data_IF_453400493089
#
_entry.id   IF_453400493089
#
_cell.length_a   1.000
_cell.length_b   1.000
_cell.length_c   1.000
_cell.angle_alpha   90.00
_cell.angle_beta   90.00
_cell.angle_gamma   90.00
#
_symmetry.space_group_name_H-M   'P 1'
#
loop_
_entity.id
_entity.type
_entity.pdbx_description
1 polymer ?
#
# COMPACT_ATOMS: atom_id res chain seq x y z
N UNK A 1 31.37 -19.12 -3.86
CA UNK A 1 31.67 -17.41 -5.05
C UNK A 1 30.65 -17.41 -5.89
N UNK A 2 30.42 -16.49 -6.63
CA UNK A 2 29.06 -16.03 -7.75
C UNK A 2 30.17 -16.20 -9.13
N UNK A 3 29.84 -17.06 -10.43
CA UNK A 3 30.55 -16.70 -11.37
C UNK A 3 29.92 -16.36 -12.28
N UNK A 4 30.35 -15.62 -13.14
CA UNK A 4 29.37 -15.24 -14.47
C UNK A 4 30.07 -16.00 -15.59
N UNK A 5 28.84 -17.14 -16.33
CA UNK A 5 29.40 -17.68 -16.99
C UNK A 5 28.83 -17.09 -18.69
N UNK A 6 29.48 -16.88 -19.54
CA UNK A 6 29.05 -16.68 -21.12
C UNK A 6 29.09 -17.55 -22.05
N UNK A 7 28.50 -17.45 -22.83
CA UNK A 7 28.39 -18.71 -23.77
C UNK A 7 28.42 -17.64 -25.03
N UNK A 8 29.70 -18.13 -25.76
CA UNK A 8 29.84 -17.70 -26.80
C UNK A 8 29.41 -18.27 -27.96
N UNK A 9 27.85 -17.93 -28.45
CA UNK A 9 27.21 -18.84 -29.43
C UNK A 9 27.58 -17.74 -31.05
N UNK A 10 28.26 -16.98 -31.33
CA UNK A 10 28.96 -17.17 -32.86
C UNK A 10 30.25 -15.70 -32.89
N UNK A 11 31.32 -15.82 -34.17
CA UNK A 11 32.07 -14.50 -34.12
C UNK A 11 32.06 -14.32 -35.69
N UNK A 12 31.26 -12.99 -35.55
CA UNK A 12 31.15 -12.25 -36.74
C UNK A 12 32.42 -11.33 -37.68
N UNK A 13 32.61 -11.32 -38.30
CA UNK A 13 33.24 -10.11 -38.79
C UNK A 13 32.34 -9.36 -39.95
N UNK A 14 31.96 -7.79 -39.65
CA UNK A 14 31.14 -7.09 -40.22
C UNK A 14 31.17 -6.81 -41.55
N UNK A 15 30.87 -7.27 -42.51
CA UNK A 15 30.75 -7.00 -44.16
C UNK A 15 29.24 -6.72 -44.61
N UNK A 16 28.98 -6.15 -45.43
CA UNK A 16 27.59 -5.90 -46.21
C UNK A 16 26.67 -7.06 -46.50
N UNK A 17 26.94 -8.49 -46.26
CA UNK A 17 25.83 -9.35 -46.05
C UNK A 17 26.07 -9.86 -44.44
N UNK A 18 26.04 -9.26 -43.35
CA UNK A 18 26.54 -10.23 -42.19
C UNK A 18 24.75 -10.12 -41.32
N UNK A 19 24.02 -9.06 -42.04
CA UNK A 19 22.97 -9.24 -41.66
C UNK A 19 21.83 -10.26 -41.10
N UNK A 20 21.97 -11.10 -41.96
CA UNK A 20 20.70 -12.86 -41.57
C UNK A 20 21.46 -13.19 -40.51
N UNK A 21 23.25 -13.39 -40.87
CA UNK A 21 23.47 -14.82 -39.91
C UNK A 21 23.75 -13.73 -38.28
N UNK A 22 24.29 -12.87 -38.21
CA UNK A 22 23.66 -11.59 -37.41
C UNK A 22 22.55 -11.92 -36.25
N UNK A 23 21.06 -11.81 -37.10
CA UNK A 23 19.56 -12.26 -36.69
C UNK A 23 19.90 -13.67 -36.35
N UNK A 24 20.38 -14.52 -36.91
CA UNK A 24 20.01 -15.54 -36.75
C UNK A 24 20.87 -16.70 -35.50
N UNK A 25 21.82 -15.84 -34.87
CA UNK A 25 22.83 -15.81 -34.13
C UNK A 25 22.07 -15.29 -32.84
N UNK A 26 21.74 -13.98 -32.90
CA UNK A 26 21.35 -13.08 -31.65
C UNK A 26 19.61 -13.70 -31.31
N UNK A 27 19.02 -14.46 -32.18
CA UNK A 27 17.97 -15.60 -31.80
C UNK A 27 18.41 -16.88 -31.07
N UNK A 28 19.42 -17.12 -31.24
CA UNK A 28 19.83 -18.50 -30.33
C UNK A 28 20.66 -18.03 -29.14
N UNK A 29 21.20 -17.09 -29.30
CA UNK A 29 21.70 -16.25 -28.34
C UNK A 29 20.80 -15.98 -27.29
N UNK A 30 19.42 -15.08 -27.54
CA UNK A 30 18.56 -14.53 -26.98
C UNK A 30 17.74 -15.68 -26.48
N UNK A 31 17.70 -16.99 -27.07
CA UNK A 31 16.70 -18.37 -26.55
C UNK A 31 17.58 -19.07 -25.37
N UNK A 32 18.59 -19.15 -25.90
CA UNK A 32 19.81 -19.79 -24.46
C UNK A 32 19.61 -19.16 -23.58
N UNK A 33 19.92 -17.47 -23.30
CA UNK A 33 20.31 -17.07 -21.69
C UNK A 33 19.04 -16.26 -21.98
N UNK A 34 17.45 -16.43 -22.10
CA UNK A 34 16.42 -16.17 -21.57
C UNK A 34 16.51 -14.63 -21.82
N UNK A 35 16.48 -14.28 -23.23
CA UNK A 35 16.30 -12.86 -23.60
C UNK A 35 17.89 -11.80 -23.33
N UNK A 36 18.47 -12.45 -22.91
CA UNK A 36 19.58 -11.62 -22.91
C UNK A 36 20.90 -11.60 -23.68
N UNK A 37 21.24 -10.88 -24.05
CA UNK A 37 22.53 -11.07 -25.48
C UNK A 37 23.27 -9.88 -24.76
N UNK A 38 24.45 -10.41 -24.58
CA UNK A 38 26.01 -9.83 -24.76
C UNK A 38 26.49 -9.50 -26.28
N UNK A 39 26.70 -9.00 -26.56
CA UNK A 39 28.00 -8.37 -28.26
C UNK A 39 29.09 -7.12 -27.50
N UNK A 40 29.73 -8.33 -27.93
CA UNK A 40 31.42 -7.83 -27.70
C UNK A 40 31.99 -7.49 -29.04
N UNK A 41 32.40 -6.30 -29.31
CA UNK A 41 33.01 -5.50 -30.35
C UNK A 41 34.61 -5.71 -30.36
N UNK A 42 35.52 -5.82 -31.43
CA UNK A 42 36.61 -5.64 -31.19
C UNK A 42 37.83 -5.83 -29.61
N UNK A 43 37.01 -6.66 -28.25
CA UNK A 43 37.48 -6.99 -27.41
C UNK A 43 37.67 -5.47 -26.51
N UNK A 44 37.01 -4.66 -27.27
CA UNK A 44 36.81 -3.46 -25.87
C UNK A 44 35.61 -2.90 -25.99
N UNK A 45 34.33 -2.89 -26.99
CA UNK A 45 33.07 -2.75 -26.41
C UNK A 45 32.42 -3.66 -25.83
N UNK A 46 31.79 -3.63 -25.17
CA UNK A 46 30.74 -4.79 -24.22
C UNK A 46 29.36 -4.11 -24.54
N UNK A 47 28.16 -4.52 -25.09
CA UNK A 47 27.04 -3.78 -25.24
C UNK A 47 26.18 -5.12 -24.71
N UNK A 48 25.39 -4.43 -23.59
CA UNK A 48 24.04 -5.93 -22.94
C UNK A 48 22.50 -5.38 -23.62
N UNK A 49 22.15 -6.41 -24.31
CA UNK A 49 20.87 -6.24 -24.70
C UNK A 49 19.54 -7.54 -23.74
N UNK A 50 18.74 -6.66 -23.39
CA UNK A 50 17.70 -7.63 -23.55
C UNK A 50 15.96 -6.93 -23.84
N UNK A 51 15.80 -8.49 -24.37
CA UNK A 51 14.63 -8.76 -24.75
C UNK A 51 13.56 -8.82 -23.87
N UNK A 52 13.65 -8.75 -22.14
CA UNK A 52 13.07 -8.80 -21.19
C UNK A 52 13.17 -7.12 -20.76
N UNK A 53 11.82 -6.29 -20.42
CA UNK A 53 11.92 -4.99 -19.72
C UNK A 53 13.30 -5.29 -18.12
N UNK A 54 14.53 -5.65 -18.61
CA UNK A 54 15.42 -5.24 -17.36
C UNK A 54 16.56 -4.09 -17.99
N UNK A 55 17.26 -3.67 -16.57
CA UNK A 55 18.14 -2.70 -17.09
C UNK A 55 19.28 -3.56 -16.65
N UNK A 56 20.27 -3.13 -17.89
CA UNK A 56 21.49 -3.66 -18.34
C UNK A 56 22.28 -3.28 -16.97
N UNK A 57 22.37 -2.74 -16.47
CA UNK A 57 23.91 -1.31 -15.40
C UNK A 57 23.10 -1.91 -14.38
N UNK A 58 21.50 -1.64 -13.35
CA UNK A 58 21.29 -1.76 -12.25
C UNK A 58 20.86 -3.60 -12.30
N UNK A 59 20.24 -3.71 -13.48
CA UNK A 59 19.85 -5.26 -12.47
C UNK A 59 18.23 -5.32 -12.75
N UNK A 60 17.65 -4.14 -12.40
CA UNK A 60 16.11 -4.20 -12.12
C UNK A 60 15.40 -4.60 -13.84
N UNK A 61 14.70 -5.95 -12.99
CA UNK A 61 13.64 -6.74 -13.92
C UNK A 61 12.24 -5.67 -14.11
N UNK A 62 11.41 -5.42 -14.59
CA UNK A 62 10.17 -5.01 -15.00
C UNK A 62 9.50 -6.45 -15.52
N UNK A 63 8.40 -6.93 -14.73
CA UNK A 63 7.25 -7.82 -15.27
C UNK A 63 6.93 -7.61 -16.97
N UNK A 64 6.25 -8.70 -17.37
CA UNK A 64 5.60 -8.41 -18.28
C UNK A 64 4.50 -7.85 -18.32
N UNK A 65 4.22 -6.36 -19.18
CA UNK A 65 3.58 -5.45 -19.29
C UNK A 65 1.97 -6.10 -19.33
N UNK A 66 1.13 -6.42 -18.64
CA UNK A 66 -0.37 -7.29 -18.45
C UNK A 66 -1.40 -5.97 -18.07
N UNK A 67 -1.93 -6.02 -18.11
CA UNK A 67 -3.41 -5.42 -17.71
C UNK A 67 -3.58 -5.76 -16.20
N UNK A 68 -3.27 -7.11 -15.83
CA UNK A 68 -3.41 -6.97 -14.26
C UNK A 68 -2.51 -6.27 -13.60
N UNK A 69 -1.42 -5.55 -14.36
CA UNK A 69 -0.43 -4.89 -13.48
C UNK A 69 -0.99 -3.46 -12.85
N UNK A 70 -2.47 -3.12 -13.72
CA UNK A 70 -2.56 -1.99 -13.70
C UNK A 70 -3.99 -1.84 -12.52
N UNK A 71 -4.78 -3.45 -12.46
CA UNK A 71 -5.70 -3.56 -11.52
C UNK A 71 -5.33 -3.53 -9.83
N UNK A 72 -5.34 -2.45 -8.57
CA UNK A 72 -5.22 -2.68 -7.58
C UNK A 72 -6.11 -3.74 -6.81
N UNK A 73 -7.02 -4.69 -7.68
CA UNK A 73 -7.74 -5.79 -7.07
C UNK A 73 -6.79 -6.87 -7.46
N UNK A 74 -5.86 -6.83 -8.24
CA UNK A 74 -5.00 -8.00 -8.41
C UNK A 74 -3.51 -7.86 -7.90
N UNK A 75 -3.08 -9.04 -7.20
CA UNK A 75 -2.10 -9.19 -6.53
C UNK A 75 -0.54 -8.84 -7.16
N UNK A 76 -0.91 -9.22 -8.87
CA UNK A 76 0.40 -8.79 -9.78
C UNK A 76 0.56 -6.92 -9.40
N UNK A 77 -1.15 -5.84 -9.71
CA UNK A 77 -0.53 -4.86 -9.78
C UNK A 77 -0.89 -3.84 -8.04
N UNK A 78 -1.45 -4.41 -7.14
CA UNK A 78 -1.61 -4.15 -5.84
C UNK A 78 -0.22 -3.86 -5.28
N UNK A 79 -0.07 -2.49 -4.36
CA UNK A 79 0.70 -2.30 -3.37
C UNK A 79 0.84 -3.33 -2.15
N UNK A 80 1.96 -3.55 -2.23
CA UNK A 80 2.05 -4.94 -1.25
C UNK A 80 1.99 -4.27 0.22
N UNK A 81 2.31 -3.11 0.19
CA UNK A 81 1.69 -2.61 1.82
C UNK A 81 0.43 -2.62 1.96
N UNK A 82 -0.30 -1.93 1.15
CA UNK A 82 -1.81 -1.21 1.55
C UNK A 82 -3.03 -2.37 0.68
N UNK A 83 -2.19 -3.78 0.27
CA UNK A 83 -2.84 -4.35 -0.67
C UNK A 83 -4.29 -3.90 -1.22
N UNK A 84 -3.74 -2.84 -2.04
CA UNK A 84 -4.45 -2.20 -3.25
C UNK A 84 -5.62 -0.47 -2.53
N UNK A 85 -5.40 -0.92 -1.40
CA UNK A 85 -6.54 -0.14 -0.38
C UNK A 85 -6.13 1.56 -0.85
N UNK A 86 -4.76 1.73 -0.97
CA UNK A 86 -4.15 3.49 -1.27
C UNK A 86 -3.76 4.03 0.27
N UNK A 87 -4.58 3.57 1.63
CA UNK A 87 -4.22 3.93 3.07
C UNK A 87 -3.85 2.81 3.57
N UNK A 88 -3.41 3.16 4.64
CA UNK A 88 -2.95 2.14 5.97
C UNK A 88 -3.57 2.86 7.25
N UNK A 89 -4.28 1.65 7.38
CA UNK A 89 -5.00 1.88 8.89
C UNK A 89 -3.71 1.76 10.04
N UNK A 90 -3.82 2.42 11.18
CA UNK A 90 -3.26 2.56 12.32
C UNK A 90 -3.84 2.69 13.94
N UNK A 91 -3.75 2.18 14.71
CA UNK A 91 -4.46 2.78 16.17
C UNK A 91 -3.67 4.29 16.41
N UNK A 92 -4.54 5.30 16.75
CA UNK A 92 -3.94 6.36 16.63
C UNK A 92 -4.06 6.85 18.31
N UNK A 93 -2.78 7.46 18.79
CA UNK A 93 -2.48 7.39 20.14
C UNK A 93 -3.80 8.23 20.66
N UNK A 94 -4.17 9.47 19.62
CA UNK A 94 -4.85 10.43 20.00
C UNK A 94 -6.61 9.93 20.54
N UNK A 95 -6.81 8.68 19.46
CA UNK A 95 -8.09 7.83 19.42
C UNK A 95 -8.19 7.33 20.86
N UNK A 96 -6.72 6.79 21.40
CA UNK A 96 -6.20 5.67 22.91
C UNK A 96 -6.62 6.49 23.59
N UNK A 97 -6.19 7.91 23.87
CA UNK A 97 -5.92 8.79 25.29
C UNK A 97 -6.90 9.81 24.61
N UNK A 98 -7.84 9.96 24.23
CA UNK A 98 -8.89 11.58 23.76
C UNK A 98 -9.10 12.27 24.68
N UNK A 99 -9.07 12.21 25.92
CA UNK A 99 -8.81 12.95 27.52
C UNK A 99 -7.39 12.76 28.31
N UNK A 100 -6.66 13.39 27.72
CA UNK A 100 -5.17 13.60 28.34
C UNK A 100 -5.37 14.17 29.65
N UNK A 101 -6.49 14.86 30.09
CA UNK A 101 -6.69 15.55 31.62
C UNK A 101 -7.07 14.25 32.47
N UNK A 102 -7.13 12.84 32.13
CA UNK A 102 -7.74 12.01 32.61
C UNK A 102 -6.80 11.59 33.37
N UNK A 103 -7.07 10.51 34.62
CA UNK A 103 -6.06 10.17 35.20
C UNK A 103 -5.85 8.66 34.45
N UNK A 104 -5.33 7.20 34.50
CA UNK A 104 -5.11 6.15 34.11
C UNK A 104 -6.21 5.33 34.79
N UNK A 105 -6.80 5.37 36.25
CA UNK A 105 -7.36 4.37 36.68
C UNK A 105 -8.63 5.11 36.38
N UNK A 106 -8.86 6.22 36.15
CA UNK A 106 -10.27 6.75 35.67
C UNK A 106 -10.93 6.47 34.24
N UNK A 107 -9.43 5.62 33.77
CA UNK A 107 -9.80 5.56 32.58
C UNK A 107 -8.94 6.12 31.41
N UNK A 108 -8.37 6.88 30.99
CA UNK A 108 -7.50 7.85 30.40
C UNK A 108 -7.18 6.80 29.01
N UNK A 109 -6.92 5.72 29.25
CA UNK A 109 -6.66 4.69 28.43
C UNK A 109 -7.73 3.80 27.89
N UNK A 110 -9.10 4.61 26.73
CA UNK A 110 -10.09 4.31 26.41
C UNK A 110 -10.20 2.93 26.32
N UNK A 111 -9.39 1.74 25.47
CA UNK A 111 -9.92 0.57 25.37
C UNK A 111 -9.50 -0.29 25.97
N UNK A 112 -8.93 -0.18 27.30
CA UNK A 112 -9.24 -0.60 28.46
C UNK A 112 -9.95 -0.48 29.41
N UNK A 113 -10.65 0.58 29.24
CA UNK A 113 -11.87 0.89 29.79
C UNK A 113 -12.82 -0.41 30.28
N UNK A 114 -14.04 -0.45 30.99
CA UNK A 114 -15.23 -1.47 30.31
C UNK A 114 -16.05 -0.50 29.66
N UNK A 115 -16.82 -0.80 28.67
CA UNK A 115 -17.88 0.01 27.70
C UNK A 115 -18.96 0.53 28.41
N UNK A 116 -19.16 1.85 28.27
CA UNK A 116 -19.76 2.37 29.20
C UNK A 116 -19.27 2.75 31.01
N UNK A 117 -18.04 2.37 31.36
CA UNK A 117 -17.42 2.35 32.51
C UNK A 117 -16.09 3.62 32.33
N UNK A 118 -15.97 4.53 33.35
CA UNK A 118 -15.02 5.48 33.58
C UNK A 118 -13.89 4.99 33.81
N UNK A 119 -13.62 3.53 34.17
CA UNK A 119 -12.30 2.81 34.58
C UNK A 119 -11.67 1.90 34.16
N UNK A 120 -10.61 1.63 34.00
CA UNK A 120 -10.05 0.41 33.43
C UNK A 120 -10.43 -1.03 34.24
N UNK A 121 -10.57 -1.48 33.29
CA UNK A 121 -10.53 -3.19 33.92
C UNK A 121 -9.65 -3.77 34.91
N UNK A 122 -10.24 -4.61 35.98
CA UNK A 122 -9.50 -4.72 36.72
C UNK A 122 -7.81 -5.09 36.45
N UNK A 123 -8.25 -6.21 35.31
CA UNK A 123 -6.76 -6.99 34.92
C UNK A 123 -6.14 -5.68 34.14
N UNK A 124 -6.49 -4.45 33.55
CA UNK A 124 -5.30 -3.67 32.62
C UNK A 124 -4.99 -2.94 33.94
N UNK A 125 -5.65 -3.04 34.96
CA UNK A 125 -5.85 -1.41 35.81
C UNK A 125 -4.71 -2.28 36.92
N UNK A 126 -4.65 -3.79 37.46
CA UNK A 126 -3.34 -4.33 37.84
C UNK A 126 -2.07 -4.32 37.01
N UNK A 127 -2.04 -4.70 35.81
CA UNK A 127 -0.71 -4.22 35.06
C UNK A 127 -0.10 -2.84 35.05
N UNK A 128 -0.90 -1.93 34.51
CA UNK A 128 -0.51 -0.72 34.98
C UNK A 128 0.15 -0.07 36.37
N UNK A 129 -0.54 -0.75 37.41
CA UNK A 129 0.05 -0.37 38.91
C UNK A 129 1.72 -1.21 38.67
N UNK A 130 1.58 -2.61 38.55
CA UNK A 130 3.34 -3.24 38.01
C UNK A 130 3.74 -2.21 36.91
N UNK A 131 3.65 -1.74 36.14
CA UNK A 131 4.17 -0.53 35.39
C UNK A 131 4.55 0.65 36.22
N UNK A 132 3.82 1.10 36.55
CA UNK A 132 4.11 2.44 37.43
C UNK A 132 5.08 1.71 38.67
N UNK A 133 5.12 1.16 39.63
CA UNK A 133 5.99 0.18 40.30
C UNK A 133 7.56 0.25 40.07
N UNK A 134 7.28 -0.22 38.83
CA UNK A 134 8.62 -0.66 37.80
C UNK A 134 9.24 0.99 36.88
N UNK A 135 8.62 1.79 36.98
CA UNK A 135 8.95 3.17 36.73
C UNK A 135 8.95 4.07 37.05
N UNK A 136 7.86 4.03 38.56
CA UNK A 136 7.98 4.91 39.57
C UNK A 136 6.78 6.33 39.01
N UNK A 137 5.89 5.57 38.55
CA UNK A 137 4.51 6.41 38.05
C UNK A 137 3.44 6.16 39.11
N UNK A 138 2.84 6.90 39.42
CA UNK A 138 1.27 6.66 40.26
C UNK A 138 0.10 6.23 38.79
N UNK A 139 -0.91 5.14 38.71
CA UNK A 139 -2.07 4.91 38.30
C UNK A 139 -2.85 6.52 38.47
N UNK A 140 -3.02 6.84 39.63
CA UNK A 140 -3.52 8.46 39.81
C UNK A 140 -3.20 9.55 39.15
N UNK A 141 -2.31 9.59 38.46
CA UNK A 141 -1.56 10.43 37.49
C UNK A 141 -2.72 10.66 36.43
N UNK A 142 -2.71 12.09 35.94
CA UNK A 142 -3.29 12.27 34.86
C UNK A 142 -2.36 12.00 33.87
N UNK A 143 -2.21 11.60 32.67
CA UNK A 143 -1.95 11.47 31.36
C UNK A 143 -1.50 12.49 31.16
N UNK A 144 -1.81 13.87 30.57
CA UNK A 144 -0.78 14.78 30.46
C UNK A 144 0.40 15.56 31.42
N UNK A 145 0.16 14.79 32.73
CA UNK A 145 1.26 15.26 33.62
C UNK A 145 2.18 13.94 33.81
N UNK A 146 1.99 12.96 32.77
CA UNK A 146 3.35 11.72 33.09
C UNK A 146 4.55 12.33 31.96
N UNK A 147 5.35 12.34 32.19
CA UNK A 147 6.99 11.86 31.96
C UNK A 147 6.68 11.48 30.21
N UNK A 148 7.26 12.56 29.40
CA UNK A 148 6.84 11.85 28.07
C UNK A 148 7.49 10.63 27.85
N UNK A 149 8.50 10.45 28.28
CA UNK A 149 8.78 8.59 28.18
C UNK A 149 7.65 7.85 28.73
N UNK A 150 7.00 7.91 29.49
CA UNK A 150 6.23 6.79 30.53
C UNK A 150 5.05 7.14 29.46
N UNK A 151 4.31 8.11 28.65
CA UNK A 151 3.42 8.02 28.08
C UNK A 151 3.31 7.02 26.64
N UNK A 152 5.17 7.24 26.31
CA UNK A 152 5.24 6.43 24.76
C UNK A 152 5.68 5.08 25.45
N UNK A 153 6.28 4.98 26.51
CA UNK A 153 6.13 3.33 27.10
C UNK A 153 5.05 2.53 27.23
N UNK A 154 3.67 3.69 27.39
CA UNK A 154 2.64 3.11 28.08
C UNK A 154 1.87 2.73 26.37
N UNK A 155 2.37 3.38 25.63
CA UNK A 155 1.33 3.52 24.19
C UNK A 155 2.11 2.12 23.15
N UNK A 156 3.49 2.39 23.00
CA UNK A 156 4.71 1.64 22.33
C UNK A 156 5.05 0.32 22.81
N UNK A 157 5.03 0.74 24.11
CA UNK A 157 5.80 -0.80 24.93
C UNK A 157 7.15 -0.42 25.34
N UNK A 158 7.68 -1.62 26.44
CA UNK A 158 8.96 -1.42 27.27
C UNK A 158 10.13 -1.35 26.24
N UNK A 159 9.83 -2.40 24.65
CA UNK A 159 11.18 -3.07 24.08
C UNK A 159 11.32 -3.82 24.50
N UNK A 160 12.55 -4.23 25.16
CA UNK A 160 13.16 -5.31 25.46
C UNK A 160 13.14 -5.16 26.55
N UNK A 161 12.78 -4.19 27.39
CA UNK A 161 12.98 -4.52 29.00
C UNK A 161 11.86 -5.44 29.68
N UNK A 162 12.21 -6.19 30.58
CA UNK A 162 11.67 -7.17 31.08
C UNK A 162 10.72 -6.82 32.55
N UNK A 163 9.29 -6.81 32.52
CA UNK A 163 8.91 -6.29 33.81
C UNK A 163 7.89 -7.39 34.99
N UNK A 164 8.03 -7.39 35.86
CA UNK A 164 8.03 -7.74 36.87
C UNK A 164 6.25 -7.68 37.24
N UNK A 165 5.08 -8.62 36.07
CA UNK A 165 3.60 -8.30 36.54
C UNK A 165 3.49 -9.32 37.60
N UNK A 166 2.48 -8.77 38.18
CA UNK A 166 1.98 -9.87 39.16
C UNK A 166 0.48 -9.62 39.11
N UNK A 167 -0.62 -10.71 39.02
CA UNK A 167 -1.73 -10.40 39.11
C UNK A 167 -2.38 -10.85 40.56
N UNK A 168 -2.85 -10.58 41.88
CA UNK A 168 -3.66 -11.10 42.30
C UNK A 168 -4.98 -11.20 42.22
N UNK A 169 -5.70 -12.39 42.51
CA UNK A 169 -7.18 -12.20 43.17
C UNK A 169 -7.65 -13.01 43.99
N UNK A 170 -8.75 -13.36 44.41
CA UNK A 170 -9.01 -13.69 45.80
C UNK A 170 -8.41 -14.93 46.03
N UNK A 171 -8.23 -16.05 44.78
CA UNK A 171 -8.00 -17.57 44.88
C UNK A 171 -6.78 -17.77 44.43
N UNK A 172 -6.23 -16.63 43.64
CA UNK A 172 -4.58 -17.35 43.22
C UNK A 172 -3.99 -15.81 42.94
N UNK A 173 -2.77 -16.00 43.14
CA UNK A 173 -1.55 -15.30 42.35
C UNK A 173 -0.73 -15.88 41.88
N UNK A 174 -0.67 -14.81 41.02
CA UNK A 174 0.24 -15.70 39.82
C UNK A 174 1.31 -14.56 38.53
N UNK A 175 2.80 -14.47 38.90
CA UNK A 175 3.46 -13.88 38.23
C UNK A 175 4.46 -14.21 37.37
N UNK A 176 4.40 -13.45 36.46
CA UNK A 176 5.56 -13.72 35.21
C UNK A 176 6.06 -12.65 34.69
N UNK A 177 7.29 -12.78 34.22
CA UNK A 177 8.50 -11.60 33.67
C UNK A 177 8.34 -11.76 32.18
N UNK A 178 8.01 -10.57 31.69
CA UNK A 178 8.20 -10.54 30.15
C UNK A 178 7.92 -8.52 29.75
N UNK A 179 8.45 -8.34 28.59
CA UNK A 179 8.41 -7.13 27.73
C UNK A 179 6.91 -6.66 27.92
N UNK A 180 6.53 -5.65 28.50
CA UNK A 180 5.53 -5.20 28.24
C UNK A 180 5.49 -4.31 26.66
N UNK A 181 4.27 -4.60 26.15
CA UNK A 181 3.78 -4.88 24.53
C UNK A 181 3.53 -3.50 23.88
N UNK A 182 3.08 -2.26 25.23
CA UNK A 182 2.62 -1.42 24.73
C UNK A 182 0.57 -1.78 24.08
N UNK A 183 0.02 -0.33 24.82
CA UNK A 183 -1.29 -0.24 24.07
C UNK A 183 -1.70 -0.75 22.70
N UNK A 184 -1.00 0.14 21.38
CA UNK A 184 -0.61 -0.07 20.50
C UNK A 184 -0.68 -1.43 19.83
N UNK A 185 0.25 -2.00 20.23
CA UNK A 185 0.61 -3.52 19.41
C UNK A 185 -0.36 -4.39 20.69
N UNK A 186 -0.79 -3.93 21.35
CA UNK A 186 -1.90 -5.20 21.96
C UNK A 186 -3.50 -4.55 21.15
N UNK A 187 -3.36 -3.90 20.79
CA UNK A 187 -4.97 -3.65 20.22
C UNK A 187 -4.54 -4.10 18.82
N UNK A 188 -3.57 -3.73 17.91
CA UNK A 188 -3.19 -4.91 16.80
C UNK A 188 -3.34 -5.98 16.76
N UNK A 189 -2.80 -6.69 17.78
CA UNK A 189 -2.75 -8.13 18.09
C UNK A 189 -4.39 -8.71 18.17
N UNK A 190 -4.92 -7.58 19.14
CA UNK A 190 -6.37 -8.67 19.38
C UNK A 190 -7.63 -7.81 18.04
N UNK A 191 -7.21 -7.21 17.09
CA UNK A 191 -7.36 -6.63 16.06
C UNK A 191 -7.43 -7.70 15.14
N UNK A 192 -5.98 -8.07 15.18
CA UNK A 192 -6.02 -9.51 13.85
C UNK A 192 -6.48 -10.90 14.56
N UNK A 193 -6.35 -10.73 15.72
CA UNK A 193 -6.80 -12.02 16.46
C UNK A 193 -7.59 -13.24 16.93
N UNK A 194 -9.01 -11.72 16.70
CA UNK A 194 -10.46 -11.89 17.41
C UNK A 194 -11.10 -12.21 15.98
N UNK A 195 -11.92 -13.27 16.42
CA UNK A 195 -12.90 -14.01 15.52
C UNK A 195 -14.29 -13.33 15.62
N UNK A 196 -14.57 -12.03 16.46
CA UNK A 196 -15.51 -11.77 16.64
C UNK A 196 -15.57 -10.41 16.02
N UNK A 197 -16.83 -9.74 15.08
CA UNK A 197 -16.86 -9.25 14.14
C UNK A 197 -17.20 -7.23 15.59
N UNK A 198 -18.08 -7.99 16.42
CA UNK A 198 -18.76 -6.32 17.35
C UNK A 198 -17.38 -6.53 17.99
N UNK A 199 -16.33 -7.06 18.16
CA UNK A 199 -15.03 -6.65 18.91
C UNK A 199 -13.93 -6.21 18.10
N UNK A 200 -14.14 -6.30 16.86
CA UNK A 200 -13.20 -5.85 15.77
C UNK A 200 -13.83 -4.60 15.31
N UNK A 201 -14.87 -4.02 15.24
CA UNK A 201 -15.60 -2.78 15.04
C UNK A 201 -15.35 -2.18 16.11
N UNK A 202 -15.69 -2.58 17.68
CA UNK A 202 -14.73 -1.70 18.89
C UNK A 202 -13.79 -1.21 18.64
N UNK A 203 -12.84 -2.27 18.18
CA UNK A 203 -11.57 -1.52 18.19
C UNK A 203 -11.16 -0.69 17.18
N UNK A 204 -11.56 -0.74 15.95
CA UNK A 204 -11.96 -0.11 14.50
C UNK A 204 -11.91 1.33 15.21
N UNK A 205 -12.86 1.92 16.00
CA UNK A 205 -12.56 3.01 16.88
C UNK A 205 -11.76 3.80 17.18
N UNK A 206 -10.41 3.20 17.27
CA UNK A 206 -9.17 3.49 17.84
C UNK A 206 -8.42 3.62 16.55
N UNK A 207 -8.67 3.47 15.61
CA UNK A 207 -8.12 3.44 14.25
C UNK A 207 -8.54 4.60 13.34
N UNK A 208 -7.06 5.50 12.99
CA UNK A 208 -7.15 6.34 11.89
C UNK A 208 -6.97 5.76 10.68
N UNK A 209 -7.08 6.00 9.28
CA UNK A 209 -6.23 5.78 8.13
C UNK A 209 -5.22 7.33 7.70
N UNK A 210 -4.15 6.93 7.05
CA UNK A 210 -3.34 7.36 6.65
C UNK A 210 -3.43 7.24 4.98
N UNK A 211 -2.57 7.96 4.57
CA UNK A 211 -2.45 7.55 2.75
C UNK A 211 -0.89 6.39 2.93
N UNK A 212 -1.31 5.68 1.94
CA UNK A 212 0.07 4.64 2.05
C UNK A 212 1.12 5.30 1.80
N UNK A 213 2.18 5.21 2.76
CA UNK A 213 3.97 6.11 2.36
C UNK A 213 3.96 5.05 1.16
N UNK A 214 3.97 3.99 0.65
CA UNK A 214 4.70 3.07 -0.07
C UNK A 214 4.40 3.73 -1.97
N UNK A 215 3.00 3.35 -1.79
CA UNK A 215 2.49 3.59 -2.83
C UNK A 215 1.71 5.01 -3.20
N UNK A 216 1.61 6.07 -2.15
CA UNK A 216 1.38 7.84 -2.35
C UNK A 216 0.00 7.59 -2.38
N UNK A 217 -1.02 6.57 -2.48
CA UNK A 217 -2.18 6.72 -2.54
C UNK A 217 -2.67 5.91 -4.27
N UNK A 218 -1.72 6.15 -4.71
CA UNK A 218 -1.46 5.43 -5.96
C UNK A 218 -2.80 3.58 -6.10
N UNK A 219 -2.57 2.90 -5.38
CA UNK A 219 -2.90 1.75 -5.27
C UNK A 219 -2.01 0.66 -5.50
N UNK A 220 -1.25 1.09 -6.77
CA UNK A 220 -0.39 0.37 -7.36
C UNK A 220 0.87 0.18 -6.89
N UNK A 221 1.62 -1.10 -7.74
CA UNK A 221 3.07 -1.02 -7.31
C UNK A 221 3.40 0.20 -8.03
N UNK A 222 4.69 0.26 -7.51
CA UNK A 222 5.66 1.57 -8.56
C UNK A 222 6.03 1.29 -10.10
N UNK A 223 5.90 -0.03 -10.20
CA UNK A 223 6.15 -0.30 -11.65
C UNK A 223 5.15 0.18 -12.57
N UNK A 224 4.24 -0.04 -12.07
CA UNK A 224 2.96 0.47 -12.93
C UNK A 224 2.92 2.21 -13.53
N UNK A 225 3.89 2.83 -12.28
CA UNK A 225 3.74 4.21 -12.53
C UNK A 225 4.68 4.47 -13.26
N UNK A 226 5.97 3.93 -13.77
CA UNK A 226 6.54 4.10 -14.53
C UNK A 226 6.18 3.70 -16.34
N UNK A 227 4.92 3.12 -16.16
CA UNK A 227 4.64 3.49 -17.50
C UNK A 227 3.78 4.49 -18.12
N UNK A 228 3.47 5.08 -19.08
CA UNK A 228 2.87 6.67 -19.15
C UNK A 228 2.69 6.05 -21.07
N UNK A 229 1.44 7.14 -21.03
CA UNK A 229 0.79 7.43 -22.10
C UNK A 229 0.79 8.95 -21.89
N UNK A 230 1.60 9.57 -23.18
CA UNK A 230 1.52 10.89 -23.14
C UNK A 230 2.11 11.45 -22.26
N UNK A 231 3.16 11.01 -21.44
CA UNK A 231 4.06 11.53 -19.93
C UNK A 231 3.26 11.18 -19.05
N UNK A 232 2.22 10.77 -18.70
CA UNK A 232 1.08 10.26 -18.15
C UNK A 232 1.30 9.51 -17.15
N UNK A 233 1.23 8.96 -16.19
CA UNK A 233 0.86 7.50 -15.59
C UNK A 233 -0.55 7.11 -15.29
N UNK A 234 -0.67 5.89 -14.88
CA UNK A 234 -2.28 6.02 -14.72
C UNK A 234 -3.04 6.28 -13.19
N UNK A 235 -1.68 6.85 -12.51
CA UNK A 235 -2.17 7.39 -11.52
C UNK A 235 -2.48 8.96 -11.47
N UNK A 236 -1.98 9.76 -12.43
CA UNK A 236 -1.75 11.07 -13.12
C UNK A 236 -3.38 11.28 -13.82
N UNK A 237 -3.40 10.27 -14.50
CA UNK A 237 -4.63 10.20 -15.35
C UNK A 237 -6.04 9.98 -14.21
N UNK A 238 -5.84 8.84 -13.34
CA UNK A 238 -7.09 8.52 -12.45
C UNK A 238 -7.40 9.46 -11.05
N UNK A 239 -6.53 10.64 -10.86
CA UNK A 239 -6.27 11.58 -9.84
C UNK A 239 -6.85 12.95 -10.77
N UNK A 240 -6.91 13.03 -12.02
CA UNK A 240 -7.43 14.24 -12.47
C UNK A 240 -9.11 14.18 -12.35
N UNK A 241 -9.86 15.24 -12.28
CA UNK A 241 -11.34 15.42 -12.65
C UNK A 241 -11.91 14.77 -14.18
N UNK A 242 -12.79 14.23 -13.63
CA UNK A 242 -13.36 13.46 -14.84
C UNK A 242 -13.40 14.78 -16.39
N UNK A 243 -13.72 15.53 -16.27
CA UNK A 243 -13.73 16.92 -17.27
C UNK A 243 -12.71 16.83 -17.54
N UNK A 244 -11.30 16.44 -17.10
CA UNK A 244 -9.85 16.64 -17.48
C UNK A 244 -9.20 15.64 -18.41
N UNK A 245 -10.02 14.54 -17.33
CA UNK A 245 -9.64 13.43 -18.38
C UNK A 245 -10.15 12.75 -19.74
N UNK A 246 -11.83 13.30 -19.69
CA UNK A 246 -12.10 13.79 -20.78
C UNK A 246 -11.00 14.65 -22.07
N UNK A 247 -10.95 15.47 -21.34
CA UNK A 247 -9.46 16.02 -22.55
C UNK A 247 -8.75 15.45 -22.97
N UNK A 248 -8.05 14.90 -21.94
CA UNK A 248 -6.59 14.11 -22.23
C UNK A 248 -6.86 12.74 -22.84
N UNK A 249 -8.06 12.23 -23.05
CA UNK A 249 -8.23 10.86 -23.84
C UNK A 249 -8.76 11.84 -25.30
N UNK A 250 -9.19 12.57 -25.49
CA UNK A 250 -9.51 13.07 -26.46
C UNK A 250 -8.01 14.11 -27.28
N UNK A 251 -7.47 14.77 -26.62
CA UNK A 251 -5.84 15.42 -26.90
C UNK A 251 -4.90 14.23 -27.20
N UNK A 252 -4.85 13.41 -27.22
CA UNK A 252 -4.18 12.11 -27.30
C UNK A 252 -3.19 12.27 -28.60
N UNK A 253 -1.61 12.48 -28.58
CA UNK A 253 -1.08 12.38 -29.69
C UNK A 253 -0.59 11.23 -29.99
N UNK A 254 -1.27 10.32 -30.82
CA UNK A 254 -1.14 9.23 -31.26
C UNK A 254 -0.84 9.00 -32.89
N UNK A 255 0.23 8.23 -32.64
CA UNK A 255 0.54 7.44 -34.39
C UNK A 255 -0.12 6.84 -35.24
N UNK A 256 -0.52 6.80 -36.45
CA UNK A 256 -2.00 6.04 -37.27
C UNK A 256 -1.77 4.87 -36.93
N UNK A 257 -0.88 4.22 -36.11
CA UNK A 257 -0.50 2.48 -35.91
C UNK A 257 -1.18 2.53 -34.67
N UNK A 258 -1.16 3.59 -33.61
CA UNK A 258 -1.23 3.18 -32.13
C UNK A 258 -2.30 3.67 -32.16
N UNK A 259 -3.00 4.68 -33.10
CA UNK A 259 -4.63 5.11 -32.93
C UNK A 259 -5.95 3.83 -33.61
N UNK A 260 -5.10 3.25 -34.98
CA UNK A 260 -5.82 2.30 -35.07
C UNK A 260 -5.92 0.63 -33.76
N UNK A 261 -4.72 0.69 -33.25
CA UNK A 261 -4.92 0.00 -32.16
C UNK A 261 -5.44 0.34 -30.97
N UNK A 262 -5.47 1.48 -30.56
CA UNK A 262 -6.19 1.95 -29.20
C UNK A 262 -7.79 2.29 -29.76
N UNK A 263 -8.27 2.55 -30.99
CA UNK A 263 -9.29 3.05 -31.27
C UNK A 263 -10.53 2.05 -30.25
N UNK A 264 -10.87 1.39 -30.36
CA UNK A 264 -11.64 0.73 -29.52
C UNK A 264 -11.46 0.94 -28.15
N UNK A 265 -10.45 0.70 -27.53
CA UNK A 265 -10.60 1.48 -26.21
C UNK A 265 -10.77 2.76 -25.86
N UNK A 266 -10.00 3.21 -26.73
CA UNK A 266 -10.43 5.01 -26.93
C UNK A 266 -11.88 5.10 -26.83
N UNK A 267 -12.68 4.95 -27.83
CA UNK A 267 -13.56 4.97 -28.06
C UNK A 267 -14.84 4.86 -26.70
N UNK A 268 -14.70 3.36 -26.25
CA UNK A 268 -15.18 3.06 -24.85
C UNK A 268 -14.90 4.02 -23.16
N UNK A 269 -13.78 4.17 -23.49
CA UNK A 269 -13.24 4.94 -22.04
C UNK A 269 -14.09 6.68 -22.35
N UNK A 270 -14.17 7.30 -23.49
CA UNK A 270 -14.23 8.74 -23.78
C UNK A 270 -15.90 8.60 -23.48
N UNK A 271 -16.53 7.84 -24.20
CA UNK A 271 -17.98 7.35 -24.07
C UNK A 271 -18.66 7.03 -22.57
N UNK A 272 -17.65 6.39 -21.70
CA UNK A 272 -17.82 6.12 -20.23
C UNK A 272 -17.78 7.43 -19.58
N UNK A 273 -16.75 7.98 -19.78
CA UNK A 273 -16.14 9.55 -19.11
C UNK A 273 -16.78 10.57 -19.70
N UNK A 274 -17.69 10.41 -21.06
CA UNK A 274 -18.46 11.47 -21.42
C UNK A 274 -20.03 10.90 -20.59
N UNK A 275 -19.92 10.09 -20.47
CA UNK A 275 -21.29 9.74 -19.65
C UNK A 275 -21.20 10.22 -17.80
N UNK A 276 -20.32 10.05 -17.59
CA UNK A 276 -19.91 10.61 -16.23
C UNK A 276 -20.07 11.54 -16.09
N UNK A 277 -19.42 12.61 -16.88
CA UNK A 277 -19.67 14.22 -17.01
C UNK A 277 -20.99 14.25 -17.20
N UNK A 278 -21.59 13.80 -18.40
CA UNK A 278 -22.73 14.21 -18.62
C UNK A 278 -24.05 14.41 -17.28
N UNK A 279 -23.70 13.39 -16.36
CA UNK A 279 -24.68 13.35 -14.91
C UNK A 279 -24.13 14.33 -14.06
N UNK A 280 -23.31 14.64 -14.27
CA UNK A 280 -22.98 15.78 -13.27
C UNK A 280 -21.93 15.84 -12.27
N UNK A 281 -20.96 14.43 -12.84
CA UNK A 281 -20.17 14.07 -12.18
C UNK A 281 -18.35 14.90 -12.90
N UNK A 282 -18.37 15.94 -13.43
CA UNK A 282 -17.27 16.19 -14.06
C UNK A 282 -16.22 16.29 -13.28
N UNK A 283 -16.69 17.11 -12.01
CA UNK A 283 -15.62 17.51 -11.27
C UNK A 283 -14.89 16.30 -9.89
N UNK A 284 -15.45 15.00 -10.05
CA UNK A 284 -14.79 14.01 -9.10
C UNK A 284 -13.42 13.38 -10.26
N UNK A 285 -12.93 12.88 -9.27
CA UNK A 285 -11.80 12.05 -9.94
C UNK A 285 -11.85 10.11 -9.37
N UNK A 286 -11.23 9.64 -10.84
CA UNK A 286 -12.11 7.91 -10.63
C UNK A 286 -11.15 7.29 -9.63
N UNK A 287 -10.04 7.62 -9.14
CA UNK A 287 -9.37 7.58 -7.83
C UNK A 287 -9.99 7.46 -6.20
N UNK A 288 -11.18 8.53 -6.51
CA UNK A 288 -11.53 8.93 -5.29
C UNK A 288 -12.52 7.14 -4.72
N UNK A 289 -12.52 7.29 -3.67
CA UNK A 289 -12.82 6.28 -2.68
C UNK A 289 -14.65 6.26 -2.77
N UNK A 290 -15.23 5.06 -2.42
CA UNK A 290 -16.09 4.92 -2.99
C UNK A 290 -17.00 5.48 -1.61
N UNK A 291 -16.34 4.95 -0.06
CA UNK A 291 -16.67 5.18 0.88
C UNK A 291 -16.70 6.92 1.49
N UNK A 292 -16.25 8.05 0.11
CA UNK A 292 -16.21 9.17 0.51
C UNK A 292 -17.48 9.93 -0.72
N UNK A 293 -18.17 8.78 -1.19
CA UNK A 293 -19.21 9.45 -2.04
C UNK A 293 -20.07 9.76 -1.44
N UNK A 294 -20.92 11.07 -1.79
CA UNK A 294 -22.40 11.43 -1.32
C UNK A 294 -23.34 10.78 -1.81
N UNK A 295 -24.48 10.26 -1.13
CA UNK A 295 -25.55 9.71 -1.48
C UNK A 295 -25.84 9.86 -2.84
N UNK A 296 -26.20 11.51 -3.37
CA UNK A 296 -25.93 11.51 -4.61
C UNK A 296 -25.12 10.98 -5.58
N UNK A 297 -23.98 11.47 -5.13
CA UNK A 297 -23.09 10.94 -6.41
C UNK A 297 -23.05 9.78 -6.49
N UNK A 298 -23.39 8.55 -5.55
CA UNK A 298 -23.75 7.25 -5.45
C UNK A 298 -24.83 7.05 -6.45
N UNK A 299 -25.79 7.41 -6.50
CA UNK A 299 -26.75 7.18 -7.58
C UNK A 299 -26.93 7.86 -8.13
N UNK A 300 -26.16 8.34 -8.77
CA UNK A 300 -25.66 9.36 -10.67
C UNK A 300 -24.64 7.98 -10.88
N UNK A 301 -24.06 7.68 -10.30
CA UNK A 301 -22.53 6.40 -10.75
C UNK A 301 -23.60 5.26 -11.03
N UNK A 302 -24.51 4.77 -10.18
CA UNK A 302 -25.41 3.66 -10.84
C UNK A 302 -26.25 3.75 -11.92
N UNK A 303 -26.89 5.06 -11.94
CA UNK A 303 -27.60 5.67 -13.31
C UNK A 303 -26.47 5.54 -14.62
N UNK A 304 -25.26 6.06 -14.46
CA UNK A 304 -24.06 5.80 -15.09
C UNK A 304 -23.89 4.87 -15.66
N UNK A 305 -23.87 3.98 -14.84
CA UNK A 305 -23.15 2.22 -15.18
C UNK A 305 -24.68 1.26 -15.77
N UNK A 306 -25.84 1.64 -15.71
CA UNK A 306 -26.61 0.89 -15.93
C UNK A 306 -27.44 1.66 -17.55
N UNK A 307 -27.11 2.85 -17.87
CA UNK A 307 -26.91 3.27 -18.83
C UNK A 307 -25.96 3.10 -20.28
N UNK A 308 -25.06 3.05 -19.30
CA UNK A 308 -23.57 2.55 -20.06
C UNK A 308 -23.45 1.13 -20.37
N UNK A 309 -23.73 0.27 -20.05
CA UNK A 309 -24.41 -1.08 -20.12
C UNK A 309 -25.48 -1.20 -21.24
N UNK A 310 -25.99 -0.90 -21.16
CA UNK A 310 -27.34 -0.73 -22.41
C UNK A 310 -26.89 -0.71 -23.88
N UNK A 311 -25.23 -0.05 -24.09
CA UNK A 311 -24.87 0.42 -25.15
C UNK A 311 -23.54 -0.51 -25.75
#
# INVERSE_FOLDING_TARGET
>A
KKHDIDVVVDRLVMKGSVARRLTDSLEVASRLAGGIVKVEVNGAREMLFNEKLSCTECGISYPEITPTMFSFNSPYGACEECKGLGEKYYFDPELIVPDHSVAIIEGAIAPWGKAGAKRASAYYLSMLECLGRHYGFSVHTRFDKLPENIQKMLLEGSGVEEIDFVYESEKSRYSYRQPFEGVVKNLERRHQETASEDVREDLERYMNSQTCPVCEGSRLKKEAMFIKIDGRSIRDVASMPIKDAVLFFGGLKLTPSEHEIARRVLKEVGERLGFLANVGLDYISLDRSASTLSGGEGQRIRLATQIGSSL
#
